data_IF_839807133983
#
_entry.id   IF_839807133983
#
_cell.length_a   1.000
_cell.length_b   1.000
_cell.length_c   1.000
_cell.angle_alpha   90.00
_cell.angle_beta   90.00
_cell.angle_gamma   90.00
#
_symmetry.space_group_name_H-M   'P 1'
#
loop_
_entity.id
_entity.type
_entity.pdbx_description
1 polymer ?
#
# COMPACT_ATOMS: atom_id res chain seq x y z
N UNK A 1 -11.06 -7.33 13.49
CA UNK A 1 -9.49 -7.59 13.34
C UNK A 1 -8.75 -7.04 14.70
N UNK A 2 -8.77 -7.88 15.68
CA UNK A 2 -8.09 -8.22 16.87
C UNK A 2 -7.27 -6.72 17.52
N UNK A 3 -6.68 -6.31 16.71
CA UNK A 3 -5.41 -5.36 16.73
C UNK A 3 -5.64 -4.17 15.98
N UNK A 4 -6.86 -3.62 15.76
CA UNK A 4 -7.34 -2.39 14.65
C UNK A 4 -8.03 -1.81 15.40
N UNK A 5 -8.11 -0.52 15.87
CA UNK A 5 -9.40 0.23 16.36
C UNK A 5 -9.81 0.91 14.95
N UNK A 6 -11.61 1.61 14.84
CA UNK A 6 -12.16 2.19 14.08
C UNK A 6 -11.76 3.40 14.57
N UNK A 7 -11.39 4.57 14.58
CA UNK A 7 -11.24 5.61 14.48
C UNK A 7 -12.08 6.78 14.12
N UNK A 8 -12.38 6.60 12.67
CA UNK A 8 -13.63 7.53 11.98
C UNK A 8 -13.98 7.12 10.83
N UNK A 9 -15.06 7.13 10.33
CA UNK A 9 -16.10 6.65 9.07
C UNK A 9 -16.87 7.56 8.54
N UNK A 10 -16.85 7.87 7.55
CA UNK A 10 -17.00 8.96 6.58
C UNK A 10 -17.75 8.80 5.54
N UNK A 11 -19.35 8.77 4.86
CA UNK A 11 -19.69 8.13 3.48
C UNK A 11 -19.88 9.73 3.11
N UNK A 12 -19.24 9.17 1.43
CA UNK A 12 -19.37 10.25 0.50
C UNK A 12 -19.96 10.17 -0.63
N UNK A 13 -20.92 11.20 -0.72
CA UNK A 13 -22.39 11.39 -1.95
C UNK A 13 -21.66 11.16 -2.99
N UNK A 14 -20.61 11.86 -3.76
CA UNK A 14 -19.56 11.77 -4.92
C UNK A 14 -18.52 11.73 -4.70
N UNK A 15 -17.83 10.47 -5.16
CA UNK A 15 -18.48 9.51 -5.42
C UNK A 15 -19.14 8.96 -4.81
N UNK A 16 -20.18 7.77 -4.35
CA UNK A 16 -20.53 7.16 -3.25
C UNK A 16 -19.32 6.28 -2.75
N UNK A 17 -19.02 6.52 -1.91
CA UNK A 17 -17.98 5.71 -1.21
C UNK A 17 -18.56 5.89 0.48
N UNK A 18 -18.21 4.74 1.34
CA UNK A 18 -18.03 4.86 2.27
C UNK A 18 -16.45 4.28 2.88
N UNK A 19 -15.74 5.57 3.83
CA UNK A 19 -14.21 5.23 4.29
C UNK A 19 -14.55 5.06 5.72
N UNK A 20 -13.65 4.46 6.05
CA UNK A 20 -13.01 4.07 7.22
C UNK A 20 -11.49 4.07 7.64
N UNK A 21 -11.70 5.11 9.11
CA UNK A 21 -10.08 4.98 9.43
C UNK A 21 -9.64 3.87 10.54
N UNK A 22 -8.70 3.39 10.03
CA UNK A 22 -8.70 2.32 11.15
C UNK A 22 -7.24 2.31 11.92
N UNK A 23 -6.59 2.33 13.18
CA UNK A 23 -5.36 1.98 14.08
C UNK A 23 -5.09 1.57 14.41
N UNK A 24 -3.68 0.28 13.85
CA UNK A 24 -3.60 -0.49 14.79
C UNK A 24 -2.61 -0.01 15.85
N UNK A 25 -2.35 -1.22 16.93
CA UNK A 25 -1.51 -0.94 18.27
C UNK A 25 -0.36 -0.39 17.88
N UNK A 26 0.32 -0.35 17.05
CA UNK A 26 1.48 -0.03 16.48
C UNK A 26 1.50 1.45 15.85
N UNK A 27 0.59 1.84 15.61
CA UNK A 27 0.37 3.21 15.62
C UNK A 27 -0.07 3.21 13.72
N UNK A 28 -0.22 1.85 13.28
CA UNK A 28 -0.25 1.89 11.73
C UNK A 28 -1.47 2.20 11.65
N UNK A 29 -1.92 3.19 10.63
CA UNK A 29 -3.05 3.37 9.94
C UNK A 29 -3.49 3.24 8.70
N UNK A 30 -4.22 2.55 8.78
CA UNK A 30 -5.36 1.60 7.64
C UNK A 30 -6.79 2.43 6.60
N UNK A 31 -6.77 2.71 6.01
CA UNK A 31 -8.04 3.44 5.58
C UNK A 31 -8.51 2.65 4.56
N UNK A 32 -9.85 2.25 4.43
CA UNK A 32 -10.72 1.31 3.77
C UNK A 32 -11.19 2.07 3.02
N UNK A 33 -11.27 1.91 1.48
CA UNK A 33 -12.56 3.23 0.73
C UNK A 33 -13.22 1.94 -0.01
N UNK A 34 -14.45 1.89 0.85
CA UNK A 34 -15.65 0.70 -0.21
C UNK A 34 -16.56 1.59 -1.28
N UNK A 35 -16.54 1.46 -2.16
CA UNK A 35 -17.68 1.86 -3.42
C UNK A 35 -18.00 0.21 -4.21
N UNK A 36 -18.57 1.16 -5.15
CA UNK A 36 -19.34 0.28 -6.23
C UNK A 36 -18.48 0.07 -7.63
N UNK A 37 -17.09 0.13 -7.40
CA UNK A 37 -16.16 0.38 -9.02
C UNK A 37 -15.47 -1.15 -8.37
N UNK A 38 -15.71 -1.58 -9.90
CA UNK A 38 -14.87 -3.03 -9.92
C UNK A 38 -13.50 -3.14 -10.15
N UNK A 39 -12.85 -2.05 -10.31
CA UNK A 39 -11.32 -1.65 -9.99
C UNK A 39 -10.69 -1.77 -8.49
N UNK A 40 -9.97 -2.34 -8.06
CA UNK A 40 -9.27 -2.37 -6.79
C UNK A 40 -8.06 -1.96 -6.67
N UNK A 41 -7.74 -0.74 -5.42
CA UNK A 41 -6.00 -0.61 -5.54
C UNK A 41 -6.02 -0.84 -4.21
N UNK A 42 -4.49 -1.04 -3.54
CA UNK A 42 -4.20 -0.96 -2.77
C UNK A 42 -3.07 -0.10 -2.52
N UNK A 43 -2.13 0.51 -1.82
CA UNK A 43 -1.39 1.36 -1.35
C UNK A 43 -0.91 1.03 -0.11
N UNK A 44 0.53 0.97 0.46
CA UNK A 44 1.09 1.13 1.33
C UNK A 44 2.04 2.18 1.01
N UNK A 45 2.12 3.24 1.96
CA UNK A 45 2.86 4.52 2.21
C UNK A 45 2.92 4.66 3.47
N UNK A 46 4.81 5.12 3.65
CA UNK A 46 5.82 4.84 4.79
C UNK A 46 6.48 6.59 4.84
N UNK A 47 6.32 6.86 5.95
CA UNK A 47 7.12 8.19 6.42
C UNK A 47 8.96 8.38 6.51
N UNK A 48 9.54 8.52 5.04
CA UNK A 48 10.71 8.25 4.76
C UNK A 48 11.56 9.67 4.42
N UNK A 49 11.49 10.54 5.41
CA UNK A 49 12.39 11.68 4.64
C UNK A 49 14.09 11.19 4.58
N UNK A 50 14.63 11.66 3.86
CA UNK A 50 15.55 11.55 3.12
C UNK A 50 16.69 12.66 4.23
N UNK A 51 18.02 11.87 4.73
CA UNK A 51 18.70 12.75 5.47
C UNK A 51 19.63 13.43 4.42
N UNK A 52 20.03 13.11 3.30
CA UNK A 52 20.89 13.77 2.21
C UNK A 52 20.36 13.28 1.09
N UNK A 53 21.13 13.66 -0.08
CA UNK A 53 20.92 13.22 -1.26
C UNK A 53 21.20 11.78 -2.22
N UNK A 54 21.67 11.25 -1.01
CA UNK A 54 22.13 9.81 -1.63
C UNK A 54 20.95 9.27 -2.17
N UNK A 55 19.54 9.38 -2.00
CA UNK A 55 18.82 8.75 -2.40
C UNK A 55 18.44 6.77 -1.65
N UNK A 56 19.09 7.13 -0.93
CA UNK A 56 18.66 5.50 0.23
C UNK A 56 17.32 5.16 0.42
N UNK A 57 16.38 6.39 0.41
CA UNK A 57 15.03 5.53 0.92
C UNK A 57 13.91 5.10 -0.43
N UNK A 58 14.87 5.93 -1.81
CA UNK A 58 14.02 5.00 -3.08
C UNK A 58 15.41 3.47 -3.41
N UNK A 59 16.81 3.79 -3.00
CA UNK A 59 16.70 2.40 -3.58
C UNK A 59 16.02 1.20 -2.26
N UNK A 60 15.68 1.47 -1.47
CA UNK A 60 15.55 0.91 -0.23
C UNK A 60 13.99 0.40 -0.67
N UNK A 61 13.30 1.23 -1.27
CA UNK A 61 12.04 1.45 -1.81
C UNK A 61 11.78 0.30 -2.56
N UNK A 62 12.91 0.37 -3.87
CA UNK A 62 12.84 -1.03 -5.12
C UNK A 62 13.54 -2.17 -4.05
N UNK A 63 14.84 -2.32 -3.03
CA UNK A 63 15.04 -3.32 -2.71
C UNK A 63 14.03 -4.36 -2.11
N UNK A 64 13.01 -3.69 -1.19
CA UNK A 64 12.17 -4.35 -0.79
C UNK A 64 11.08 -5.44 -1.46
N UNK A 65 10.63 -4.82 -2.84
CA UNK A 65 10.42 -5.85 -4.00
C UNK A 65 11.52 -6.90 -4.57
N UNK A 66 12.21 -6.93 -3.91
CA UNK A 66 13.39 -7.82 -4.80
C UNK A 66 13.04 -9.45 -3.98
N UNK A 67 12.50 -9.66 -3.15
CA UNK A 67 12.27 -10.94 -2.70
C UNK A 67 11.69 -10.43 -1.15
N UNK A 68 10.86 -11.90 -0.49
CA UNK A 68 10.87 -11.93 1.03
C UNK A 68 11.44 -12.67 1.18
N UNK A 69 11.06 -13.13 2.99
CA UNK A 69 10.83 -14.69 3.69
C UNK A 69 10.05 -15.13 3.02
N UNK A 70 8.77 -14.49 3.15
CA UNK A 70 7.51 -15.07 2.88
C UNK A 70 7.50 -15.94 1.29
N UNK A 71 8.27 -14.93 0.49
CA UNK A 71 8.20 -15.09 -0.67
C UNK A 71 9.86 -14.90 -1.23
N UNK A 72 10.58 -16.13 -1.14
CA UNK A 72 11.77 -15.89 -1.49
C UNK A 72 12.24 -16.18 -3.11
N UNK A 73 11.21 -15.42 -4.04
CA UNK A 73 11.84 -15.61 -5.67
C UNK A 73 12.40 -14.37 -5.83
N UNK A 74 13.24 -14.64 -6.42
CA UNK A 74 13.89 -13.41 -7.37
C UNK A 74 12.79 -12.41 -8.04
N UNK A 75 12.73 -11.19 -7.59
CA UNK A 75 11.77 -10.18 -8.52
C UNK A 75 10.87 -10.47 -8.69
N UNK A 76 10.06 -10.79 -7.10
CA UNK A 76 8.70 -11.18 -7.53
C UNK A 76 7.52 -10.39 -7.97
N UNK A 77 7.89 -9.00 -7.86
CA UNK A 77 7.16 -7.40 -8.13
C UNK A 77 7.15 -7.57 -9.31
N UNK A 78 8.15 -7.79 -10.68
CA UNK A 78 8.63 -7.71 -11.83
C UNK A 78 7.25 -9.05 -12.65
N UNK A 79 8.02 -10.29 -11.79
CA UNK A 79 7.37 -11.80 -12.12
C UNK A 79 5.60 -11.16 -11.96
N UNK A 80 4.99 -10.41 -11.34
CA UNK A 80 3.68 -10.05 -11.25
C UNK A 80 3.53 -9.16 -12.05
N UNK A 81 3.91 -8.06 -12.65
CA UNK A 81 3.88 -7.29 -13.29
C UNK A 81 3.82 -7.68 -15.11
N UNK A 82 4.63 -8.60 -15.20
CA UNK A 82 4.74 -9.31 -16.35
C UNK A 82 3.79 -10.35 -16.60
N UNK A 83 2.97 -11.24 -15.61
CA UNK A 83 1.75 -11.69 -15.33
C UNK A 83 0.97 -11.57 -15.62
N UNK A 84 0.75 -10.22 -15.63
CA UNK A 84 -0.91 -9.44 -15.44
C UNK A 84 -1.02 -8.50 -16.26
N UNK A 85 -2.50 -9.15 -17.59
CA UNK A 85 -2.71 -8.20 -18.32
C UNK A 85 -3.58 -6.69 -17.88
N UNK A 86 -3.84 -6.51 -16.65
CA UNK A 86 -5.13 -5.60 -15.93
C UNK A 86 -4.38 -5.42 -14.90
N UNK A 87 -3.42 -5.43 -14.29
CA UNK A 87 -2.56 -4.84 -12.81
C UNK A 87 -1.52 -4.05 -13.32
N UNK A 88 -2.21 -2.80 -12.85
CA UNK A 88 -0.87 -1.53 -12.35
C UNK A 88 -0.43 -1.67 -11.31
N UNK A 89 0.92 -1.86 -11.58
CA UNK A 89 1.85 -1.69 -9.61
C UNK A 89 3.05 -0.87 -10.36
N UNK A 90 3.22 0.36 -8.99
CA UNK A 90 4.22 1.56 -9.65
C UNK A 90 4.79 1.27 -7.62
N UNK A 91 5.96 1.90 -7.59
CA UNK A 91 6.94 2.04 -6.45
C UNK A 91 7.43 3.70 -6.74
N UNK A 92 7.21 4.62 -5.78
CA UNK A 92 7.28 5.92 -5.48
C UNK A 92 8.24 6.59 -4.62
N UNK A 93 9.12 6.89 -4.63
CA UNK A 93 9.28 7.62 -3.44
C UNK A 93 9.82 9.09 -4.15
#
# INVERSE_FOLDING_TARGET
>A
MNNYILKESYTLSRPKSDLSLWVHKTGARVVFIKNEDKHRAFTAAFCTPPENSRGIPHIVEHSVFCGSKKYPLKDPFVQLMKGSLNTFLNAIT
#
